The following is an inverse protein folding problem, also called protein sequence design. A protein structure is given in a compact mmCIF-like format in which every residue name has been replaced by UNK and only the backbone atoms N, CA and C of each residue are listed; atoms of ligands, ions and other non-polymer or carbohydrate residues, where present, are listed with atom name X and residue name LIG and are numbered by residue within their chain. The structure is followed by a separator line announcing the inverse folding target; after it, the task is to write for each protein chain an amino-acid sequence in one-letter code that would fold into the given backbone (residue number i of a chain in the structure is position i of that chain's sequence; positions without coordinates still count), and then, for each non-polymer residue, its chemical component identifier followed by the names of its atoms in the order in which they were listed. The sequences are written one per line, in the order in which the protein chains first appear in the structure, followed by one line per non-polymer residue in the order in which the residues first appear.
data_IF_391250454430
#
_entry.id   IF_391250454430
#
_cell.length_a   1.000
_cell.length_b   1.000
_cell.length_c   1.000
_cell.angle_alpha   90.00
_cell.angle_beta   90.00
_cell.angle_gamma   90.00
#
_symmetry.space_group_name_H-M   'P 1'
#
loop_
_entity.id
_entity.type
_entity.pdbx_description
1 polymer ?
#
# COMPACT_ATOMS: atom_id res chain seq x y z
N UNK A 1 0.68 10.39 7.76
CA UNK A 1 1.94 10.08 7.82
C UNK A 1 2.58 11.62 7.71
N UNK A 2 2.17 12.36 6.85
CA UNK A 2 3.38 13.48 7.01
C UNK A 2 3.69 14.72 8.38
N UNK A 3 3.24 14.02 9.21
CA UNK A 3 3.07 14.96 10.80
C UNK A 3 3.71 14.82 11.48
N UNK A 4 4.96 13.82 11.71
CA UNK A 4 5.99 13.49 12.86
C UNK A 4 6.98 13.62 12.48
N UNK A 5 8.24 14.68 12.93
CA UNK A 5 9.66 14.23 12.61
C UNK A 5 10.29 15.54 13.03
N UNK A 6 9.99 15.39 14.69
CA UNK A 6 11.55 15.79 15.01
C UNK A 6 11.92 15.90 16.69
N UNK A 7 12.31 14.58 17.02
CA UNK A 7 13.08 14.43 18.19
C UNK A 7 14.05 13.33 17.91
N UNK A 8 15.42 13.35 18.41
CA UNK A 8 16.77 12.38 18.70
C UNK A 8 16.68 11.74 20.21
N UNK A 9 16.28 10.17 20.34
CA UNK A 9 16.34 9.66 21.68
C UNK A 9 16.19 8.10 21.07
N UNK A 10 17.51 7.59 22.23
CA UNK A 10 18.37 6.34 21.95
C UNK A 10 16.70 5.30 21.40
N UNK A 11 16.37 4.65 20.49
CA UNK A 11 15.46 4.23 19.97
C UNK A 11 15.64 3.02 20.51
N UNK A 12 14.55 2.51 21.68
CA UNK A 12 13.96 1.17 22.04
C UNK A 12 13.69 0.08 20.86
N UNK A 13 14.10 -0.71 20.46
CA UNK A 13 13.59 -1.38 19.29
C UNK A 13 12.16 -2.02 19.13
N UNK A 14 12.22 -2.32 20.41
CA UNK A 14 10.50 -2.44 20.87
C UNK A 14 9.59 -1.59 20.78
N UNK A 15 9.68 -0.09 21.15
CA UNK A 15 8.89 0.88 20.99
C UNK A 15 8.75 1.53 19.43
N UNK A 16 9.82 1.10 18.57
CA UNK A 16 10.08 1.68 17.18
C UNK A 16 8.99 0.49 16.81
N UNK A 17 8.80 -1.08 17.05
CA UNK A 17 8.49 -1.49 16.21
C UNK A 17 7.26 -1.57 16.54
N UNK A 18 6.62 -1.29 18.41
CA UNK A 18 4.91 -0.74 18.24
C UNK A 18 4.32 0.19 17.55
N UNK A 19 5.53 0.99 17.06
CA UNK A 19 5.17 2.41 16.93
C UNK A 19 4.95 1.79 15.09
N UNK A 20 5.82 1.64 14.70
CA UNK A 20 5.52 0.99 13.15
C UNK A 20 4.51 0.17 13.23
N UNK A 21 4.35 -0.73 13.21
CA UNK A 21 2.89 -1.27 13.62
C UNK A 21 1.25 -1.18 13.97
N UNK A 22 1.54 0.53 14.41
CA UNK A 22 0.41 1.00 14.81
C UNK A 22 0.29 1.94 13.49
N UNK A 23 1.57 2.63 13.35
CA UNK A 23 1.07 3.42 11.87
C UNK A 23 0.63 2.73 10.32
N UNK A 24 1.23 1.17 10.68
CA UNK A 24 0.86 0.50 9.61
C UNK A 24 -0.45 -0.07 9.98
N UNK A 25 -1.62 -0.49 10.78
CA UNK A 25 -2.30 -1.04 11.06
C UNK A 25 -3.74 0.32 10.96
N UNK A 26 -3.20 1.76 11.28
CA UNK A 26 -3.82 2.77 10.80
C UNK A 26 -3.65 3.22 9.22
N UNK A 27 -2.93 3.17 8.78
CA UNK A 27 -3.34 3.49 6.94
C UNK A 27 -3.98 2.07 6.71
N UNK A 28 -3.88 0.87 7.23
CA UNK A 28 -4.60 -0.38 6.90
C UNK A 28 -5.84 -0.03 7.09
N UNK A 29 -6.91 0.49 8.02
CA UNK A 29 -7.89 0.65 8.20
C UNK A 29 -8.24 1.83 7.63
N UNK A 30 -7.73 2.98 6.94
CA UNK A 30 -8.28 3.93 6.53
C UNK A 30 -8.33 3.50 5.01
N UNK A 31 -7.60 2.52 4.46
CA UNK A 31 -7.76 2.11 2.98
C UNK A 31 -8.98 1.35 3.28
N UNK A 32 -9.10 0.36 3.88
CA UNK A 32 -10.12 -0.65 3.90
C UNK A 32 -11.38 0.09 4.44
N UNK A 33 -11.56 1.16 5.24
CA UNK A 33 -13.21 1.83 5.24
C UNK A 33 -13.32 2.86 4.09
N UNK A 34 -12.42 3.03 3.32
CA UNK A 34 -12.49 3.88 2.07
C UNK A 34 -12.96 2.69 0.63
N UNK A 35 -12.43 1.67 0.60
CA UNK A 35 -12.49 0.89 -0.19
C UNK A 35 -14.27 -0.26 0.36
N UNK A 36 -14.05 -0.35 1.20
CA UNK A 36 -15.37 -0.55 1.73
C UNK A 36 -16.60 0.03 1.71
N UNK A 37 -17.02 1.28 1.57
CA UNK A 37 -17.52 3.16 1.71
C UNK A 37 -17.69 2.80 0.05
N UNK A 38 -17.02 2.40 -0.72
CA UNK A 38 -17.18 2.56 -2.49
C UNK A 38 -17.47 1.39 -3.20
N UNK A 39 -16.90 0.00 -2.68
CA UNK A 39 -17.18 -1.19 -3.12
C UNK A 39 -17.16 -2.05 -1.58
N UNK A 40 -18.98 -2.27 -1.17
CA UNK A 40 -19.46 -2.84 -0.10
C UNK A 40 -19.39 -4.57 0.05
N UNK A 41 -19.27 -4.75 -1.41
CA UNK A 41 -19.37 -6.05 -2.00
C UNK A 41 -18.29 -6.50 -2.72
N UNK A 42 -17.21 -6.23 -2.69
CA UNK A 42 -15.84 -6.63 -2.83
C UNK A 42 -14.89 -7.06 -1.63
N UNK A 43 -14.04 -8.49 -1.52
CA UNK A 43 -13.14 -8.92 -1.10
C UNK A 43 -12.02 -7.94 -0.61
N UNK A 44 -11.48 -8.09 0.63
CA UNK A 44 -10.22 -7.61 0.85
C UNK A 44 -9.09 -8.56 1.23
N UNK A 45 -7.98 -8.51 0.94
CA UNK A 45 -7.00 -9.23 1.61
C UNK A 45 -6.04 -8.29 2.06
N UNK A 46 -5.94 -7.94 3.57
CA UNK A 46 -4.77 -7.05 3.99
C UNK A 46 -3.73 -7.99 4.84
N UNK A 47 -2.78 -7.03 4.82
CA UNK A 47 -1.13 -7.59 5.12
C UNK A 47 -1.47 -8.23 6.63
N UNK A 48 -1.86 -7.08 7.59
CA UNK A 48 -1.98 -7.12 9.26
C UNK A 48 -3.63 -7.82 9.66
N UNK A 49 -4.29 -7.27 8.90
CA UNK A 49 -6.14 -7.88 9.21
C UNK A 49 -6.04 -9.07 8.48
N UNK A 50 -5.52 -9.58 8.03
CA UNK A 50 -6.22 -10.89 7.18
C UNK A 50 -7.16 -10.43 5.79
N UNK A 51 -7.79 -11.26 5.75
CA UNK A 51 -9.06 -11.45 4.54
C UNK A 51 -10.31 -11.47 5.22
N UNK A 52 -11.23 -10.40 4.70
CA UNK A 52 -12.40 -9.83 4.88
C UNK A 52 -12.95 -10.53 3.56
N UNK A 53 -13.72 -11.58 3.55
CA UNK A 53 -14.26 -12.27 2.66
C UNK A 53 -15.90 -11.50 2.62
N UNK A 54 -16.09 -11.39 1.29
CA UNK A 54 -17.38 -11.09 0.63
C UNK A 54 -18.16 -12.26 0.10
N UNK A 55 -19.29 -13.28 0.56
CA UNK A 55 -19.34 -14.42 -0.49
C UNK A 55 -20.03 -13.26 -2.11
N UNK A 56 -19.22 -14.68 -2.75
CA UNK A 56 -19.73 -14.38 -4.59
C UNK A 56 -19.22 -12.87 -4.88
N UNK A 57 -18.09 -12.77 -4.08
CA UNK A 57 -17.48 -11.51 -4.85
C UNK A 57 -16.50 -11.63 -6.27
N UNK A 58 -16.21 -11.21 -7.63
CA UNK A 58 -15.20 -11.83 -8.09
C UNK A 58 -14.39 -10.78 -8.42
N UNK A 59 -14.26 -9.61 -7.15
CA UNK A 59 -13.31 -9.18 -6.84
C UNK A 59 -12.55 -9.19 -5.72
N UNK A 60 -11.21 -8.78 -5.63
CA UNK A 60 -10.54 -9.14 -4.18
C UNK A 60 -9.59 -7.69 -4.25
N UNK A 61 -9.43 -7.14 -3.36
CA UNK A 61 -8.77 -6.49 -3.13
C UNK A 61 -7.53 -6.43 -2.26
N UNK A 62 -6.40 -6.10 -2.79
CA UNK A 62 -5.26 -6.98 -1.71
C UNK A 62 -4.16 -5.45 -2.24
N UNK A 63 -3.94 -5.17 -0.41
CA UNK A 63 -3.23 -4.10 -0.08
C UNK A 63 -2.06 -3.95 1.10
N UNK A 64 -1.26 -3.46 0.81
CA UNK A 64 0.03 -3.52 1.45
C UNK A 64 0.04 -2.16 2.07
N UNK A 65 -0.01 -1.83 3.42
CA UNK A 65 -0.44 0.10 3.60
C UNK A 65 1.34 -0.13 3.68
N UNK A 66 2.46 -0.44 4.47
CA UNK A 66 3.36 0.28 4.41
C UNK A 66 4.49 -0.95 3.86
N UNK A 67 4.90 -0.95 2.86
CA UNK A 67 5.89 -1.67 2.05
C UNK A 67 7.44 -1.07 2.45
N UNK A 68 8.38 -2.07 2.85
CA UNK A 68 9.47 -1.50 3.31
C UNK A 68 9.49 -0.88 4.80
N UNK A 69 8.49 -1.62 6.18
CA UNK A 69 8.64 -1.59 7.25
C UNK A 69 10.03 -1.32 7.78
N UNK A 70 11.17 -2.05 7.54
CA UNK A 70 12.30 -2.20 7.77
C UNK A 70 12.91 -0.41 7.99
N UNK A 71 12.59 0.12 6.10
CA UNK A 71 13.40 1.22 5.82
C UNK A 71 12.55 2.48 7.12
N UNK A 72 11.15 1.99 7.16
CA UNK A 72 10.57 3.11 7.76
C UNK A 72 11.19 2.82 9.05
N UNK A 73 11.50 2.04 9.86
CA UNK A 73 11.77 1.96 11.23
C UNK A 73 13.34 2.30 11.18
N UNK A 74 14.04 2.09 10.16
CA UNK A 74 15.39 2.96 10.34
C UNK A 74 15.75 4.19 9.77
N UNK A 75 14.35 4.96 9.23
CA UNK A 75 14.08 6.24 8.74
C UNK A 75 15.24 6.38 7.33
N UNK A 76 15.35 4.87 6.50
CA UNK A 76 15.64 4.85 5.15
C UNK A 76 14.22 5.35 4.56
N UNK A 77 14.35 6.72 3.45
CA UNK A 77 13.50 7.45 2.68
C UNK A 77 13.18 5.95 1.68
N UNK A 78 12.75 5.03 1.70
CA UNK A 78 12.23 4.17 0.64
C UNK A 78 11.66 2.90 1.42
N UNK A 79 9.87 3.92 1.13
CA UNK A 79 8.71 2.86 1.82
C UNK A 79 7.51 3.56 0.79
N UNK A 80 6.78 2.86 0.49
CA UNK A 80 5.28 2.82 -0.28
C UNK A 80 4.55 2.25 0.13
N UNK A 81 2.95 2.66 -0.10
CA UNK A 81 1.55 1.82 0.17
C UNK A 81 1.26 1.35 -1.25
N UNK A 82 1.02 -0.09 -1.02
CA UNK A 82 0.52 -0.89 -2.37
C UNK A 82 -0.81 -1.52 -2.37
N UNK A 83 -1.58 -1.36 -3.64
CA UNK A 83 -2.98 -1.54 -3.54
C UNK A 83 -2.77 -2.00 -5.35
N UNK A 84 -3.52 -3.54 -4.80
CA UNK A 84 -4.00 -4.23 -6.14
C UNK A 84 -5.53 -4.65 -6.23
N UNK A 85 -5.82 -4.87 -7.32
CA UNK A 85 -7.42 -5.12 -7.43
C UNK A 85 -7.28 -6.55 -8.28
N UNK A 86 -7.59 -7.38 -7.78
CA UNK A 86 -7.68 -8.93 -8.84
C UNK A 86 -9.26 -8.71 -8.91
N UNK A 87 -9.76 -9.33 -9.99
CA UNK A 87 -10.69 -9.99 -10.88
C UNK A 87 -10.34 -11.77 -11.44
N UNK A 88 -11.61 -12.28 -10.44
CA UNK A 88 -11.56 -13.56 -10.64
C UNK A 88 -10.30 -14.52 -11.01
N UNK A 89 -9.41 -13.65 -9.33
CA UNK A 89 -7.78 -14.54 -9.04
C UNK A 89 -6.90 -13.42 -10.08
N UNK A 90 -7.35 -12.90 -11.28
CA UNK A 90 -6.34 -12.17 -12.00
C UNK A 90 -6.23 -10.62 -11.92
N UNK A 91 -4.98 -10.07 -11.29
CA UNK A 91 -4.83 -8.55 -11.70
C UNK A 91 -4.89 -8.21 -12.46
N UNK A 92 -5.96 -7.11 -12.12
CA UNK A 92 -6.59 -6.13 -13.29
C UNK A 92 -6.44 -4.42 -13.13
N UNK A 93 -5.46 -4.24 -11.83
CA UNK A 93 -5.03 -2.66 -11.07
C UNK A 93 -4.24 -3.17 -10.56
N UNK A 94 -3.31 -1.71 -10.33
CA UNK A 94 -2.49 -1.73 -9.19
C UNK A 94 -2.21 -0.33 -9.30
N UNK A 95 -2.02 -0.33 -7.96
CA UNK A 95 -1.47 1.22 -7.78
C UNK A 95 -0.19 1.08 -6.65
N UNK A 96 1.21 1.57 -6.53
CA UNK A 96 1.77 1.83 -5.45
C UNK A 96 2.22 3.17 -5.48
N UNK A 97 2.34 4.04 -3.96
CA UNK A 97 2.78 5.42 -4.10
C UNK A 97 3.79 5.67 -2.88
N UNK A 98 4.68 6.49 -3.17
CA UNK A 98 5.98 6.72 -2.32
C UNK A 98 5.60 8.20 -2.21
N UNK A 99 5.35 8.50 -0.63
CA UNK A 99 4.45 9.55 0.17
C UNK A 99 5.24 10.70 0.26
N UNK A 100 7.00 10.47 -0.06
CA UNK A 100 8.27 10.89 0.41
C UNK A 100 8.21 11.52 -1.17
N UNK A 101 8.21 10.72 -2.10
CA UNK A 101 8.69 11.61 -3.48
C UNK A 101 7.64 11.94 -4.35
N UNK A 102 6.34 11.71 -3.89
CA UNK A 102 4.83 12.11 -4.34
C UNK A 102 4.67 11.79 -5.38
N UNK A 103 5.29 10.03 -5.73
CA UNK A 103 5.13 9.79 -6.77
C UNK A 103 4.17 8.10 -6.93
N UNK A 104 2.84 8.15 -8.15
CA UNK A 104 2.12 7.98 -7.93
C UNK A 104 2.38 6.50 -9.20
N UNK A 105 3.03 5.60 -9.15
CA UNK A 105 3.07 4.23 -9.98
C UNK A 105 1.63 3.47 -10.16
N UNK A 106 1.11 3.57 -11.13
CA UNK A 106 -0.44 3.08 -11.62
C UNK A 106 0.00 2.39 -13.11
N UNK A 107 -1.24 1.08 -12.84
CA UNK A 107 -0.97 0.18 -14.44
C UNK A 107 -2.78 0.16 -13.84
N UNK A 108 -3.16 -0.34 -15.35
CA UNK A 108 -4.37 -1.49 -15.34
C UNK A 108 -3.97 -2.27 -16.75
N UNK A 109 -4.40 -3.55 -16.49
CA UNK A 109 -4.32 -4.81 -17.62
C UNK A 109 -4.62 -3.84 -19.02
N UNK A 110 -3.87 -4.02 -19.90
CA UNK A 110 -4.25 -3.83 -21.15
C UNK A 110 -3.77 -2.42 -21.46
N UNK A 111 -3.59 -1.61 -20.53
CA UNK A 111 -3.51 0.05 -20.51
C UNK A 111 -2.31 0.56 -20.47
N UNK A 112 -1.39 -0.50 -19.97
CA UNK A 112 0.30 0.44 -19.77
C UNK A 112 0.19 0.78 -18.35
N UNK A 113 1.25 1.21 -17.89
CA UNK A 113 1.41 1.60 -16.52
C UNK A 113 2.18 3.00 -16.63
N UNK A 114 1.92 3.61 -15.43
CA UNK A 114 1.95 5.30 -15.57
C UNK A 114 2.67 6.03 -13.83
N UNK A 115 3.41 6.52 -14.04
CA UNK A 115 4.09 7.41 -12.92
C UNK A 115 3.05 9.08 -13.07
N UNK A 116 2.59 9.02 -12.01
CA UNK A 116 2.27 10.40 -12.12
C UNK A 116 1.28 10.90 -13.13
N UNK A 117 0.63 9.98 -13.68
CA UNK A 117 -0.20 10.43 -15.05
C UNK A 117 0.51 9.91 -16.10
N UNK A 118 1.60 10.20 -16.24
CA UNK A 118 2.46 10.22 -17.27
C UNK A 118 3.30 8.64 -17.61
N UNK A 119 2.53 7.90 -18.87
CA UNK A 119 3.24 6.95 -19.80
C UNK A 119 4.77 6.07 -19.54
N UNK A 120 4.86 5.23 -18.67
CA UNK A 120 6.48 4.69 -18.49
C UNK A 120 6.19 3.33 -19.11
N UNK A 121 8.03 2.82 -19.46
CA UNK A 121 8.39 1.71 -19.78
C UNK A 121 9.71 1.60 -19.20
N UNK A 122 9.67 -0.07 -19.11
CA UNK A 122 11.00 -0.77 -18.77
C UNK A 122 12.35 -0.21 -20.00
N UNK A 123 13.80 -0.19 -19.24
CA UNK A 123 14.42 -0.04 -20.30
C UNK A 123 14.81 -0.88 -21.03
N UNK A 124 15.14 -0.95 -22.55
CA UNK A 124 15.76 -1.72 -23.38
C UNK A 124 16.80 -2.27 -22.92
N UNK A 125 17.32 -2.21 -22.08
CA UNK A 125 18.52 -2.97 -21.26
C UNK A 125 17.86 -3.84 -20.08
N UNK A 126 18.44 -5.10 -20.33
CA UNK A 126 17.79 -6.40 -19.09
C UNK A 126 19.19 -6.20 -18.56
#
# INVERSE_FOLDING_TARGET
IRRMSNQQSVVDFKQTRDMVTNVDRAAEQIIIDIIQAKFPQHSILAEERGEIHQPDSDFEWIIDPLDGTTNFVHRFPAYCVSVGVAYQGEMIVGAIYDPLRDELFSAKKGSGAFLNGRAIHVSDTN
#
